data_IF_081921203880
#
_entry.id   IF_081921203880
#
_cell.length_a   1.000
_cell.length_b   1.000
_cell.length_c   1.000
_cell.angle_alpha   90.00
_cell.angle_beta   90.00
_cell.angle_gamma   90.00
#
_symmetry.space_group_name_H-M   'P 1'
#
loop_
_entity.id
_entity.type
_entity.pdbx_description
1 polymer ?
#
# COMPACT_ATOMS: atom_id res chain seq x y z
N UNK A 1 -60.64 21.75 30.33
CA UNK A 1 -59.37 21.19 30.50
C UNK A 1 -59.05 20.92 28.79
N UNK A 2 -58.47 21.47 27.65
CA UNK A 2 -58.24 21.30 26.34
C UNK A 2 -56.60 20.37 26.85
N UNK A 3 -56.75 19.59 25.75
CA UNK A 3 -55.29 18.64 26.29
C UNK A 3 -54.90 18.98 24.62
N UNK A 4 -53.53 19.41 24.25
CA UNK A 4 -52.73 19.47 23.27
C UNK A 4 -51.36 18.32 23.13
N UNK A 5 -52.13 17.67 22.08
CA UNK A 5 -50.87 16.62 21.80
C UNK A 5 -50.31 17.59 21.35
N UNK A 6 -49.14 17.17 21.96
CA UNK A 6 -47.87 17.76 20.94
C UNK A 6 -47.39 16.52 19.77
N UNK A 7 -47.59 16.37 18.74
CA UNK A 7 -47.19 15.40 17.87
C UNK A 7 -45.86 15.56 17.33
N UNK A 8 -44.52 15.13 18.11
CA UNK A 8 -43.13 15.00 17.61
C UNK A 8 -43.41 13.85 16.69
N UNK A 9 -42.52 14.71 15.43
CA UNK A 9 -42.23 14.05 14.14
C UNK A 9 -40.68 14.24 14.37
N UNK A 10 -40.12 12.50 14.18
CA UNK A 10 -39.48 11.99 13.88
C UNK A 10 -38.31 12.39 12.55
N UNK A 11 -38.19 13.27 12.49
CA UNK A 11 -37.23 13.11 11.22
C UNK A 11 -36.40 12.73 11.02
N UNK A 12 -36.30 11.31 10.13
CA UNK A 12 -35.50 10.44 10.53
C UNK A 12 -34.75 10.94 9.10
N UNK A 13 -33.58 11.75 9.38
CA UNK A 13 -32.12 12.41 8.55
C UNK A 13 -31.52 11.13 8.26
N UNK A 14 -31.82 10.39 7.18
CA UNK A 14 -30.99 9.59 6.25
C UNK A 14 -29.61 10.26 6.08
N UNK A 15 -28.68 9.94 7.03
CA UNK A 15 -27.09 10.33 6.72
C UNK A 15 -26.43 9.86 5.01
N UNK A 16 -27.11 10.23 4.58
CA UNK A 16 -26.50 9.93 3.05
C UNK A 16 -24.18 9.97 3.75
N UNK A 17 -23.94 8.65 3.31
CA UNK A 17 -22.07 8.66 3.53
C UNK A 17 -22.21 9.33 2.81
N UNK A 18 -21.22 10.67 3.46
CA UNK A 18 -20.36 12.01 2.44
C UNK A 18 -19.60 11.22 1.41
N UNK A 19 -18.96 10.31 2.17
CA UNK A 19 -17.94 9.46 1.70
C UNK A 19 -18.15 8.07 0.77
N UNK A 20 -19.10 8.01 -0.23
CA UNK A 20 -19.44 6.65 -0.89
C UNK A 20 -18.12 5.94 -1.34
N UNK A 21 -16.81 6.18 -1.15
CA UNK A 21 -15.54 5.43 -1.75
C UNK A 21 -15.02 4.69 -1.10
N UNK A 22 -15.20 5.32 0.29
CA UNK A 22 -14.61 4.75 1.77
C UNK A 22 -14.95 3.26 1.66
N UNK A 23 -14.08 1.89 2.67
CA UNK A 23 -14.36 0.88 2.69
C UNK A 23 -15.84 0.82 3.50
N UNK A 24 -16.52 -0.25 3.15
CA UNK A 24 -17.96 -0.37 3.23
C UNK A 24 -18.24 -1.90 3.40
N UNK A 25 -19.53 -2.15 4.30
CA UNK A 25 -20.38 -3.34 4.07
C UNK A 25 -20.21 -4.15 2.65
N UNK A 26 -20.52 -3.39 1.61
CA UNK A 26 -20.78 -3.81 -0.10
C UNK A 26 -19.14 -3.53 -0.18
N UNK A 27 -18.21 -2.66 -0.19
CA UNK A 27 -17.07 -2.34 -0.61
C UNK A 27 -16.17 -2.19 0.25
N UNK A 28 -15.64 -3.66 0.99
CA UNK A 28 -14.73 -3.75 1.84
C UNK A 28 -13.28 -3.03 1.97
N UNK A 29 -12.78 -2.16 0.76
CA UNK A 29 -11.49 -2.22 0.22
C UNK A 29 -11.83 -0.67 -0.07
N UNK A 30 -13.04 -0.27 -0.35
CA UNK A 30 -13.37 1.02 -0.57
C UNK A 30 -13.23 1.00 -2.74
N UNK A 31 -13.58 2.20 -3.16
CA UNK A 31 -13.76 2.29 -4.39
C UNK A 31 -13.07 3.00 -4.76
N UNK A 32 -12.66 3.12 -6.02
CA UNK A 32 -11.54 4.29 -6.87
C UNK A 32 -12.45 5.65 -6.77
N UNK A 33 -12.67 6.56 -6.49
CA UNK A 33 -13.19 7.99 -7.25
C UNK A 33 -12.70 8.31 -8.34
N UNK A 34 -14.00 8.33 -9.16
CA UNK A 34 -13.60 8.72 -10.91
C UNK A 34 -12.91 10.54 -10.99
N UNK A 35 -13.26 10.94 -9.79
CA UNK A 35 -12.59 11.83 -10.10
C UNK A 35 -11.10 12.09 -9.10
N UNK A 36 -10.86 11.22 -8.66
CA UNK A 36 -9.35 11.07 -8.56
C UNK A 36 -7.94 10.97 -9.91
N UNK A 37 -6.95 11.26 -9.96
CA UNK A 37 -5.86 11.43 -10.50
C UNK A 37 -6.08 9.61 -11.38
N UNK A 38 -6.06 9.60 -12.69
CA UNK A 38 -6.16 8.19 -13.42
C UNK A 38 -5.18 7.34 -12.95
N UNK A 39 -3.86 7.96 -12.43
CA UNK A 39 -2.83 7.10 -12.13
C UNK A 39 -3.17 5.90 -10.33
N UNK A 40 -4.31 6.80 -9.89
CA UNK A 40 -4.89 6.22 -8.82
C UNK A 40 -5.15 4.69 -9.22
N UNK A 41 -5.23 4.29 -10.20
CA UNK A 41 -5.77 2.97 -10.92
C UNK A 41 -4.56 2.15 -10.18
N UNK A 42 -3.30 2.66 -10.79
CA UNK A 42 -2.24 1.93 -11.14
C UNK A 42 -2.02 0.83 -9.71
N UNK A 43 -2.25 0.84 -8.73
CA UNK A 43 -2.89 -0.30 -7.90
C UNK A 43 -3.71 -0.59 -7.63
N UNK A 44 -4.84 -0.61 -8.65
CA UNK A 44 -6.23 -1.31 -8.32
C UNK A 44 -6.04 -2.89 -8.35
N UNK A 45 -4.83 -2.93 -9.71
CA UNK A 45 -4.72 -4.72 -8.98
C UNK A 45 -4.23 -5.49 -7.78
N UNK A 46 -3.96 -4.56 -6.88
CA UNK A 46 -3.33 -4.87 -5.90
C UNK A 46 -4.54 -4.69 -4.39
N UNK A 47 -5.96 -4.22 -5.20
CA UNK A 47 -6.62 -4.04 -3.87
C UNK A 47 -7.70 -5.03 -3.12
N UNK A 48 -7.19 -5.18 -2.49
CA UNK A 48 -8.20 -6.48 -1.19
C UNK A 48 -6.92 -7.31 -0.47
N UNK A 49 -7.21 -8.13 -0.13
CA UNK A 49 -6.51 -8.91 0.99
C UNK A 49 -5.78 -9.87 0.02
N UNK A 50 -4.73 -10.20 0.56
CA UNK A 50 -3.46 -11.28 -0.30
C UNK A 50 -2.77 -11.86 1.06
N UNK A 51 -2.66 -13.50 0.71
CA UNK A 51 -1.79 -14.77 1.62
C UNK A 51 -0.44 -14.19 1.36
N UNK A 52 0.65 -14.09 1.84
CA UNK A 52 2.14 -13.75 1.44
C UNK A 52 3.17 -14.44 2.43
N UNK A 53 4.25 -14.76 1.60
CA UNK A 53 5.67 -15.52 2.25
C UNK A 53 6.44 -13.96 1.69
N UNK A 54 7.03 -13.83 2.69
CA UNK A 54 7.92 -12.85 3.47
C UNK A 54 9.36 -13.51 3.67
N UNK A 55 10.28 -13.42 3.05
CA UNK A 55 11.85 -13.54 2.85
C UNK A 55 12.66 -13.02 2.75
N UNK A 56 13.28 -12.19 3.71
CA UNK A 56 14.70 -11.19 4.45
C UNK A 56 15.92 -12.05 3.90
N UNK A 57 16.70 -11.35 3.79
CA UNK A 57 18.40 -11.53 3.73
C UNK A 57 18.89 -11.23 5.14
N UNK A 58 19.54 -12.68 5.27
CA UNK A 58 20.28 -12.61 7.06
C UNK A 58 21.98 -11.68 6.59
N UNK A 59 22.36 -11.27 7.58
CA UNK A 59 23.55 -10.61 7.86
C UNK A 59 25.06 -11.70 7.20
N UNK A 60 24.70 -12.92 6.77
CA UNK A 60 25.19 -13.50 5.95
C UNK A 60 25.16 -13.96 4.74
N UNK A 61 24.61 -12.96 4.48
CA UNK A 61 23.97 -13.31 2.99
C UNK A 61 22.83 -14.22 2.40
N UNK A 62 23.36 -15.29 3.14
CA UNK A 62 21.55 -16.32 3.43
C UNK A 62 20.36 -15.95 3.13
N UNK A 63 19.33 -16.52 2.58
CA UNK A 63 17.99 -16.07 2.45
C UNK A 63 17.29 -16.68 3.67
N UNK A 64 16.91 -16.13 4.97
CA UNK A 64 15.85 -16.65 5.57
C UNK A 64 14.75 -17.32 5.13
N UNK A 65 14.41 -18.00 6.01
CA UNK A 65 13.13 -18.99 5.87
C UNK A 65 12.02 -17.86 6.48
N UNK A 66 11.11 -18.20 4.89
CA UNK A 66 9.49 -17.45 4.60
C UNK A 66 8.88 -17.37 5.70
N UNK A 67 8.29 -16.50 6.14
CA UNK A 67 7.20 -16.21 6.98
C UNK A 67 5.88 -15.78 6.41
N UNK A 68 5.23 -16.53 6.87
CA UNK A 68 3.41 -15.97 6.50
C UNK A 68 3.25 -14.83 7.05
N UNK A 69 2.30 -13.79 5.91
CA UNK A 69 2.32 -12.45 6.12
C UNK A 69 0.47 -12.34 5.47
N UNK A 70 0.02 -11.40 5.66
CA UNK A 70 -1.29 -10.97 5.12
C UNK A 70 -0.57 -9.32 4.57
N UNK A 71 -1.50 -9.32 3.44
CA UNK A 71 -1.03 -7.95 2.70
C UNK A 71 -2.80 -7.41 2.55
N UNK A 72 -3.14 -6.29 3.42
CA UNK A 72 -4.28 -5.58 2.90
C UNK A 72 -3.94 -4.73 1.86
N UNK A 73 -4.56 -4.65 1.28
CA UNK A 73 -4.63 -3.06 0.32
C UNK A 73 -6.30 -2.53 0.25
N UNK A 74 -6.70 -1.13 0.31
CA UNK A 74 -7.46 -0.64 0.15
C UNK A 74 -7.33 0.79 -0.53
N UNK A 75 -8.71 1.46 -1.10
CA UNK A 75 -8.73 3.17 -1.42
C UNK A 75 -9.10 3.65 0.11
N UNK A 76 -8.59 5.06 0.02
CA UNK A 76 -8.59 5.65 1.41
C UNK A 76 -8.90 7.13 0.78
N UNK A 77 -9.26 7.55 2.32
CA UNK A 77 -9.31 9.93 1.38
C UNK A 77 -10.39 9.62 0.35
N UNK A 78 -12.03 8.96 0.73
CA UNK A 78 -12.51 9.36 -0.53
C UNK A 78 -12.43 8.51 -1.70
N UNK A 79 -11.62 7.44 -1.89
CA UNK A 79 -11.13 6.72 -2.87
C UNK A 79 -9.97 7.23 -3.63
N UNK A 80 -9.41 8.84 -3.20
CA UNK A 80 -8.56 9.99 -3.61
C UNK A 80 -7.32 8.81 -3.55
N UNK A 81 -6.77 7.78 -2.58
CA UNK A 81 -5.42 7.48 -2.12
C UNK A 81 -5.56 6.27 -1.87
N UNK A 82 -3.94 5.25 -1.83
CA UNK A 82 -4.12 3.67 -1.47
C UNK A 82 -3.38 3.73 0.03
N UNK A 83 -3.93 2.99 0.76
CA UNK A 83 -3.20 2.29 1.92
C UNK A 83 -2.90 0.69 2.07
N UNK A 84 -1.94 0.24 1.86
CA UNK A 84 -1.94 -0.77 2.31
C UNK A 84 -1.39 -1.16 3.91
N UNK A 85 -1.76 -2.23 4.14
CA UNK A 85 -1.17 -2.73 5.81
C UNK A 85 -0.95 -4.42 5.62
N UNK A 86 0.10 -4.71 6.02
CA UNK A 86 0.60 -6.21 6.17
C UNK A 86 0.85 -6.15 7.86
N UNK A 87 0.68 -7.48 7.73
CA UNK A 87 0.77 -8.51 9.23
C UNK A 87 1.51 -9.83 9.18
N UNK A 88 2.87 -9.91 9.85
CA UNK A 88 3.44 -11.39 9.89
C UNK A 88 3.32 -12.12 11.12
N UNK A 89 3.25 -13.31 10.72
CA UNK A 89 2.69 -14.40 11.62
C UNK A 89 3.83 -14.18 12.97
N UNK A 90 4.94 -13.04 13.37
CA UNK A 90 5.80 -12.95 14.11
C UNK A 90 4.99 -11.47 14.89
N UNK A 91 3.96 -11.49 14.90
CA UNK A 91 3.03 -10.37 15.56
C UNK A 91 3.42 -8.45 14.71
N UNK A 92 4.83 -8.97 13.62
CA UNK A 92 5.19 -7.34 13.13
C UNK A 92 4.36 -6.76 11.97
N UNK A 93 3.82 -5.62 12.43
CA UNK A 93 2.57 -4.81 11.57
C UNK A 93 2.84 -3.55 10.80
N UNK A 94 2.93 -2.96 9.74
CA UNK A 94 3.57 -2.47 9.00
C UNK A 94 2.37 -2.09 7.71
N UNK A 95 3.00 -0.72 7.21
CA UNK A 95 1.81 -0.56 6.24
C UNK A 95 2.51 1.12 5.53
N UNK A 96 1.40 1.54 4.46
CA UNK A 96 2.11 2.82 3.68
C UNK A 96 1.09 3.59 3.08
N UNK A 97 0.76 4.69 3.13
CA UNK A 97 -0.23 5.78 2.45
C UNK A 97 0.64 5.83 1.33
N UNK A 98 -0.20 5.93 0.10
CA UNK A 98 -0.06 6.16 -1.51
C UNK A 98 -0.37 7.24 -1.47
N UNK A 99 -0.31 8.59 -2.16
CA UNK A 99 -0.75 9.40 -3.03
C UNK A 99 0.27 9.85 -4.35
N UNK A 100 -0.70 10.10 -5.29
CA UNK A 100 -0.57 10.45 -6.26
C UNK A 100 -0.39 12.03 -6.56
N UNK A 101 0.79 12.70 -6.83
CA UNK A 101 0.69 14.04 -7.07
C UNK A 101 1.28 14.71 -8.67
N UNK A 102 0.10 14.90 -9.45
CA UNK A 102 -0.34 15.18 -10.54
C UNK A 102 1.06 16.01 -11.32
N UNK A 103 1.16 17.13 -10.65
CA UNK A 103 2.41 18.22 -10.85
C UNK A 103 3.71 17.03 -10.93
N UNK A 104 3.62 16.48 -10.09
CA UNK A 104 5.41 15.94 -10.25
C UNK A 104 5.10 14.52 -11.19
N UNK A 105 3.86 13.72 -11.49
CA UNK A 105 3.47 13.05 -12.19
C UNK A 105 4.41 11.38 -11.36
N UNK A 106 4.16 11.55 -9.90
CA UNK A 106 4.69 10.23 -9.05
C UNK A 106 3.81 10.25 -7.80
N UNK A 107 4.00 9.26 -7.68
CA UNK A 107 3.35 8.20 -6.31
C UNK A 107 4.60 8.59 -5.23
N UNK A 108 3.72 9.14 -4.04
CA UNK A 108 4.54 9.56 -2.75
C UNK A 108 3.63 8.27 -1.81
N UNK A 109 5.06 7.45 -1.44
CA UNK A 109 4.78 6.40 -0.35
C UNK A 109 5.38 6.70 0.96
N UNK A 110 4.45 6.65 1.99
CA UNK A 110 4.98 6.98 3.19
C UNK A 110 4.95 5.41 4.39
N UNK A 111 5.68 4.61 4.68
CA UNK A 111 5.61 4.20 5.59
C UNK A 111 5.97 3.87 6.70
N UNK A 112 5.22 3.35 7.67
CA UNK A 112 5.42 3.05 8.96
C UNK A 112 5.66 1.90 9.16
N UNK A 113 5.82 1.31 10.68
CA UNK A 113 5.95 -0.41 11.53
C UNK A 113 6.12 -0.17 12.90
N UNK A 114 5.54 -0.95 13.26
CA UNK A 114 5.68 -1.42 14.49
C UNK A 114 6.98 -1.94 14.67
N UNK A 115 7.57 -2.63 14.04
CA UNK A 115 9.01 -2.93 14.89
C UNK A 115 9.94 -1.67 14.48
N UNK A 116 9.88 -1.08 14.38
CA UNK A 116 10.53 0.56 13.68
C UNK A 116 9.52 1.78 14.40
N UNK A 117 9.25 2.10 15.41
CA UNK A 117 8.59 3.29 15.01
C UNK A 117 9.57 4.20 14.88
N UNK A 118 8.40 5.90 14.22
CA UNK A 118 9.68 7.05 13.46
C UNK A 118 9.14 8.27 13.54
N UNK A 119 9.37 9.39 14.10
CA UNK A 119 9.09 10.64 14.04
C UNK A 119 8.58 11.10 12.49
N UNK A 120 9.69 10.55 11.98
CA UNK A 120 9.64 10.85 10.40
C UNK A 120 9.45 9.36 9.73
N UNK A 121 8.51 9.49 8.77
CA UNK A 121 8.27 8.51 7.94
C UNK A 121 9.04 8.16 6.46
N UNK A 122 9.73 7.13 6.62
CA UNK A 122 10.62 6.87 5.30
C UNK A 122 9.74 7.27 4.02
N UNK A 123 10.10 7.52 3.15
CA UNK A 123 8.98 7.66 1.90
C UNK A 123 9.93 7.61 0.62
N UNK A 124 9.48 6.54 -0.31
CA UNK A 124 9.48 6.21 -1.71
C UNK A 124 8.63 7.06 -2.49
N UNK A 125 9.69 7.49 -3.69
CA UNK A 125 8.80 7.95 -4.65
C UNK A 125 9.11 6.90 -6.02
N UNK A 126 8.04 7.65 -6.89
CA UNK A 126 8.19 6.46 -8.52
C UNK A 126 6.71 6.15 -9.15
N UNK A 127 6.95 5.36 -9.95
CA UNK A 127 5.38 5.57 -11.02
C UNK A 127 5.20 3.99 -11.50
N UNK A 128 4.17 3.41 -12.06
CA UNK A 128 4.07 2.25 -12.85
C UNK A 128 4.59 2.64 -14.31
N UNK A 129 5.27 1.53 -14.93
CA UNK A 129 6.46 1.49 -15.97
C UNK A 129 5.40 0.90 -17.37
N UNK A 130 5.66 1.17 -18.19
CA UNK A 130 5.21 -0.06 -19.42
C UNK A 130 4.86 -0.92 -19.22
N UNK A 131 5.41 -1.26 -18.95
CA UNK A 131 5.65 -3.30 -18.71
C UNK A 131 4.95 -3.40 -17.21
N UNK A 132 4.02 -2.81 -16.71
CA UNK A 132 3.43 -2.82 -15.81
C UNK A 132 3.70 -2.68 -14.31
N UNK A 133 4.96 -3.09 -14.28
CA UNK A 133 5.49 -3.05 -12.80
C UNK A 133 5.27 -1.75 -12.46
N UNK A 134 5.26 -1.64 -10.70
CA UNK A 134 5.61 -0.34 -9.92
C UNK A 134 6.34 -0.34 -9.30
N UNK A 135 7.43 0.90 -9.60
CA UNK A 135 9.08 0.96 -9.14
C UNK A 135 8.96 2.11 -8.50
N UNK A 136 9.30 2.10 -7.08
CA UNK A 136 9.23 3.50 -6.36
C UNK A 136 11.09 3.34 -5.70
N UNK A 137 11.31 4.39 -5.52
CA UNK A 137 12.54 4.95 -4.98
C UNK A 137 12.67 5.65 -3.85
N UNK A 138 14.06 5.01 -2.77
CA UNK A 138 14.51 6.74 -1.61
C UNK A 138 16.09 6.47 -1.82
N UNK A 139 16.15 7.46 -1.93
CA UNK A 139 18.36 7.43 -1.84
C UNK A 139 18.67 6.92 -0.38
N UNK A 140 19.53 6.22 -0.77
CA UNK A 140 20.30 5.27 0.30
C UNK A 140 21.80 4.46 -0.02
N UNK A 141 22.65 5.36 0.81
CA UNK A 141 23.98 4.73 0.41
C UNK A 141 23.95 3.72 0.90
N UNK A 142 25.13 2.43 0.40
CA UNK A 142 25.21 1.42 0.56
C UNK A 142 26.27 1.55 2.00
N UNK A 143 26.64 0.37 3.18
CA UNK A 143 27.53 0.64 3.97
C UNK A 143 28.52 0.91 3.75
N UNK A 144 29.32 0.86 2.48
CA UNK A 144 30.77 1.29 1.95
C UNK A 144 30.92 2.63 1.62
N UNK A 145 29.18 3.59 1.92
CA UNK A 145 29.41 4.56 0.88
C UNK A 145 29.12 5.07 0.04
N UNK A 146 28.73 4.15 -1.25
CA UNK A 146 28.37 4.66 -2.33
C UNK A 146 26.79 4.39 -2.09
N UNK A 147 26.71 5.75 -3.03
CA UNK A 147 25.38 6.33 -3.56
C UNK A 147 24.81 5.69 -3.87
N UNK A 148 23.13 5.22 -3.99
CA UNK A 148 22.66 4.76 -4.79
C UNK A 148 20.97 4.58 -3.98
N UNK A 149 20.04 4.21 -4.30
CA UNK A 149 18.82 4.19 -3.98
C UNK A 149 18.17 2.70 -2.89
N UNK A 150 17.06 2.47 -2.55
CA UNK A 150 16.45 1.63 -1.98
C UNK A 150 15.41 1.37 -2.56
N UNK A 151 15.28 0.61 -3.99
CA UNK A 151 14.02 0.34 -4.85
C UNK A 151 13.15 -1.25 -4.18
N UNK A 152 11.69 -0.34 -4.61
CA UNK A 152 10.80 -1.46 -4.25
C UNK A 152 9.80 -1.26 -5.62
N UNK A 153 10.14 -2.87 -5.75
CA UNK A 153 9.43 -3.44 -7.19
C UNK A 153 8.45 -4.50 -7.09
N UNK A 154 6.99 -3.54 -7.50
CA UNK A 154 6.05 -4.78 -7.52
C UNK A 154 6.08 -5.21 -8.96
N UNK A 155 6.11 -6.14 -8.99
CA UNK A 155 5.94 -7.39 -10.70
C UNK A 155 5.31 -8.41 -10.87
N UNK A 156 4.96 -9.16 -11.51
CA UNK A 156 4.04 -10.25 -12.22
C UNK A 156 2.52 -10.08 -11.34
N UNK A 157 2.25 -8.62 -11.67
CA UNK A 157 0.60 -8.07 -10.76
C UNK A 157 -0.05 -8.63 -12.01
N UNK A 158 -1.20 -9.18 -11.41
CA UNK A 158 -2.58 -9.73 -11.82
C UNK A 158 -3.42 -10.03 -10.36
N UNK A 159 -4.90 -10.48 -11.26
CA UNK A 159 -5.86 -11.34 -10.67
C UNK A 159 -5.64 -12.23 -9.26
N UNK A 160 -4.68 -12.89 -9.81
CA UNK A 160 -3.95 -14.25 -8.93
C UNK A 160 -3.32 -13.29 -8.07
N UNK A 161 -2.82 -12.71 -7.87
CA UNK A 161 -1.76 -12.18 -6.79
C UNK A 161 -0.77 -11.78 -7.49
N UNK A 162 0.34 -11.07 -6.97
CA UNK A 162 1.83 -10.14 -7.32
C UNK A 162 3.32 -10.51 -6.78
N UNK A 163 3.82 -10.28 -7.30
CA UNK A 163 5.50 -10.35 -6.46
C UNK A 163 5.71 -8.96 -5.87
N UNK A 164 6.73 -8.93 -5.13
CA UNK A 164 7.87 -7.57 -4.58
C UNK A 164 8.89 -8.05 -4.05
N UNK A 165 9.86 -7.02 -4.70
CA UNK A 165 11.01 -7.12 -4.63
C UNK A 165 11.51 -5.89 -3.53
N UNK A 166 12.58 -5.63 -2.42
CA UNK A 166 12.86 -4.45 -2.05
C UNK A 166 14.35 -4.84 -2.08
N UNK A 167 15.31 -3.90 -2.58
CA UNK A 167 16.90 -3.96 -3.21
C UNK A 167 17.39 -2.92 -3.30
N UNK A 168 19.10 -2.99 -3.06
CA UNK A 168 19.70 -1.93 -2.96
C UNK A 168 19.93 -1.52 -4.37
N UNK A 169 20.44 -0.55 -5.08
CA UNK A 169 20.57 -0.23 -6.41
C UNK A 169 21.98 0.86 -6.73
N UNK A 170 22.72 1.08 -7.45
CA UNK A 170 23.84 1.69 -7.64
C UNK A 170 22.70 3.08 -8.62
N UNK A 171 23.37 3.91 -8.65
CA UNK A 171 22.72 5.36 -9.35
C UNK A 171 22.59 4.81 -10.64
N UNK A 172 23.26 3.81 -11.65
CA UNK A 172 23.07 3.75 -12.94
C UNK A 172 22.14 2.24 -12.84
N UNK A 173 21.94 1.49 -11.74
CA UNK A 173 21.26 0.49 -12.03
C UNK A 173 22.18 -0.91 -12.83
N UNK A 174 23.58 -0.76 -12.17
CA UNK A 174 23.94 -1.58 -12.83
C UNK A 174 23.97 -3.12 -11.71
N UNK A 175 24.34 -2.16 -10.91
CA UNK A 175 24.51 -3.31 -9.37
C UNK A 175 23.37 -3.46 -8.41
N UNK A 176 22.42 -4.79 -8.56
CA UNK A 176 21.16 -4.98 -7.98
C UNK A 176 21.80 -5.59 -6.80
N UNK A 177 21.06 -5.60 -5.33
CA UNK A 177 21.50 -6.21 -4.32
C UNK A 177 20.21 -6.22 -3.33
N UNK A 178 19.08 -7.32 -4.08
CA UNK A 178 18.10 -7.76 -3.53
C UNK A 178 18.17 -8.21 -1.86
N UNK A 179 17.31 -7.47 -0.91
CA UNK A 179 17.42 -7.59 0.32
C UNK A 179 15.68 -8.44 1.04
N UNK A 180 15.19 -8.10 0.35
CA UNK A 180 13.51 -8.42 0.84
C UNK A 180 12.68 -8.82 -0.51
N UNK A 181 12.16 -10.10 -0.36
CA UNK A 181 11.25 -10.51 -1.14
C UNK A 181 9.91 -11.04 -0.69
N UNK A 182 9.01 -11.02 -1.40
CA UNK A 182 7.65 -11.17 -1.04
C UNK A 182 7.06 -11.74 -2.52
N UNK A 183 6.12 -13.20 -2.05
CA UNK A 183 5.30 -13.35 -3.05
C UNK A 183 3.22 -13.53 -2.22
N UNK A 184 2.76 -13.14 -2.90
CA UNK A 184 1.31 -12.92 -2.38
C UNK A 184 0.36 -13.87 -3.51
N UNK A 185 -0.55 -14.28 -3.19
CA UNK A 185 -1.59 -14.87 -3.70
C UNK A 185 -3.20 -14.22 -3.15
N UNK A 186 -4.02 -14.29 -3.78
CA UNK A 186 -4.55 -13.49 -3.47
C UNK A 186 -6.08 -14.62 -2.83
N UNK A 187 -6.19 -13.77 -1.71
CA UNK A 187 -7.32 -14.48 -1.16
C UNK A 187 -9.02 -14.14 -2.29
N UNK A 188 -9.47 -16.04 -2.60
CA UNK A 188 -10.86 -15.46 -3.23
C UNK A 188 -12.03 -15.14 -1.95
N UNK A 189 -12.96 -14.14 -2.22
CA UNK A 189 -13.91 -14.05 -1.32
C UNK A 189 -15.64 -14.52 -2.25
#
# INVERSE_FOLDING_TARGET
MRLTTLLLFFISIAAFSQYKYEPSTEFPFGKLNPEAPKQTEDFADLIGLCNCKSVSRNQDQSWAEPIDMTWKWKYIMNGMAVQDETLKADGKHSGSIRQFIADSSNWYVHYYSSASPSTTLPTWEGSKKENGNIVLYRNQKAPNGMEGFYRLTFYDISKAGYKWVGEWVDKDETLEYPTWKINCIREEY
#
